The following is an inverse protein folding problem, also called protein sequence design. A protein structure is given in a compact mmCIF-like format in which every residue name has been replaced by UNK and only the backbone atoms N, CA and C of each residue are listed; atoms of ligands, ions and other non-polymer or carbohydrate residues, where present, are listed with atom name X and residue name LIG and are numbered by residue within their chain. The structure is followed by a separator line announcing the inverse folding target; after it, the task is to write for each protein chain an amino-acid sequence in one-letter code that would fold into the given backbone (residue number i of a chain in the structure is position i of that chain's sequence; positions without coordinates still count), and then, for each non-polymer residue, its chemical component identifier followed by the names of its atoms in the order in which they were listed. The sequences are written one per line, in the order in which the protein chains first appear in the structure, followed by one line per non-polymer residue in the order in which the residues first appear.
data_IF_248260705873
#
_entry.id   IF_248260705873
#
_cell.length_a   1.000
_cell.length_b   1.000
_cell.length_c   1.000
_cell.angle_alpha   90.00
_cell.angle_beta   90.00
_cell.angle_gamma   90.00
#
_symmetry.space_group_name_H-M   'P 1'
#
loop_
_entity.id
_entity.type
_entity.pdbx_description
1 polymer ?
#
# COMPACT_ATOMS: atom_id res chain seq x y z
N UNK A 1 -16.65 24.29 0.01
CA UNK A 1 -15.10 24.25 0.57
C UNK A 1 -14.73 25.62 0.00
N UNK A 2 -14.30 25.96 -0.55
CA UNK A 2 -14.77 27.13 -1.77
C UNK A 2 -15.41 28.38 -0.22
N UNK A 3 -16.46 28.25 -0.14
CA UNK A 3 -16.98 29.37 0.46
C UNK A 3 -16.67 29.68 2.33
N UNK A 4 -16.56 28.47 2.56
CA UNK A 4 -15.69 28.05 3.47
C UNK A 4 -14.21 28.59 3.92
N UNK A 5 -13.40 28.83 3.22
CA UNK A 5 -11.99 28.89 2.95
C UNK A 5 -12.27 30.75 2.72
N UNK A 6 -12.98 31.05 1.34
CA UNK A 6 -13.38 32.43 1.63
C UNK A 6 -13.67 33.29 3.10
N UNK A 7 -14.63 32.83 3.37
CA UNK A 7 -15.01 33.32 5.07
C UNK A 7 -13.88 33.05 6.24
N UNK A 8 -13.12 32.30 6.25
CA UNK A 8 -11.82 32.14 6.79
C UNK A 8 -10.60 32.95 6.55
N UNK A 9 -10.42 33.67 5.37
CA UNK A 9 -9.25 34.01 4.55
C UNK A 9 -8.59 35.17 5.60
N UNK A 10 -7.86 35.38 6.27
CA UNK A 10 -7.22 36.54 7.02
C UNK A 10 -5.63 36.68 6.51
N UNK A 11 -5.93 36.40 5.13
CA UNK A 11 -4.33 36.75 4.39
C UNK A 11 -3.36 35.69 5.00
N UNK A 12 -3.76 34.89 5.95
CA UNK A 12 -2.45 33.61 6.21
C UNK A 12 -2.45 32.54 5.10
N UNK A 13 -1.74 32.10 6.03
CA UNK A 13 -1.35 30.64 4.64
C UNK A 13 -2.81 29.82 4.91
N UNK A 14 -3.20 29.26 4.38
CA UNK A 14 -4.05 27.91 4.64
C UNK A 14 -3.76 26.92 4.00
N UNK A 15 -3.71 25.93 4.71
CA UNK A 15 -3.39 24.25 4.35
C UNK A 15 -4.99 23.23 4.07
N UNK A 16 -5.39 22.89 3.03
CA UNK A 16 -6.38 22.40 2.69
C UNK A 16 -5.50 20.64 2.52
N UNK A 17 -5.64 19.78 3.74
CA UNK A 17 -5.85 18.20 3.27
C UNK A 17 -7.01 17.78 3.20
N UNK A 18 -6.87 16.65 2.69
CA UNK A 18 -8.04 16.13 1.78
C UNK A 18 -7.43 14.44 1.33
N UNK A 19 -7.56 13.97 3.11
CA UNK A 19 -7.32 12.21 3.57
C UNK A 19 -8.00 11.63 2.49
N UNK A 20 -7.85 10.39 2.14
CA UNK A 20 -8.49 9.48 1.46
C UNK A 20 -9.39 9.92 0.08
N UNK A 21 -8.88 10.79 -0.47
CA UNK A 21 -9.30 11.62 -1.58
C UNK A 21 -10.12 10.45 -2.74
N UNK A 22 -9.75 9.51 -3.02
CA UNK A 22 -10.06 8.32 -3.61
C UNK A 22 -11.68 7.81 -2.93
N UNK A 23 -11.84 8.04 -2.13
CA UNK A 23 -13.53 7.43 -1.26
C UNK A 23 -14.42 8.56 -1.28
N UNK A 24 -14.15 9.82 -1.75
CA UNK A 24 -15.06 11.08 -1.54
C UNK A 24 -15.47 11.11 -3.57
N UNK A 25 -15.13 9.93 -4.22
CA UNK A 25 -14.83 9.81 -5.72
C UNK A 25 -16.05 9.10 -6.24
N UNK A 26 -17.24 8.53 -5.38
CA UNK A 26 -17.79 7.78 -5.99
C UNK A 26 -18.85 7.80 -6.79
N UNK A 27 -19.11 7.07 -7.35
CA UNK A 27 -20.08 7.14 -8.39
C UNK A 27 -21.58 7.84 -8.72
N UNK A 28 -21.32 9.11 -9.84
CA UNK A 28 -22.09 10.05 -9.36
C UNK A 28 -22.06 10.87 -8.21
N UNK A 29 -20.67 11.12 -7.50
CA UNK A 29 -20.34 12.24 -6.72
C UNK A 29 -20.51 13.46 -7.18
N UNK A 30 -20.02 13.72 -8.36
CA UNK A 30 -19.43 15.10 -9.47
C UNK A 30 -17.88 15.27 -8.45
N UNK A 31 -17.48 14.82 -7.77
CA UNK A 31 -16.65 15.30 -6.72
C UNK A 31 -15.70 15.98 -7.34
N UNK A 32 -15.15 14.65 -8.48
CA UNK A 32 -13.93 15.08 -9.39
C UNK A 32 -14.06 16.78 -9.79
N UNK A 33 -15.72 16.99 -10.84
CA UNK A 33 -16.17 17.69 -11.40
C UNK A 33 -15.86 19.26 -10.57
N UNK A 34 -16.27 18.62 -8.89
CA UNK A 34 -16.78 20.14 -8.18
C UNK A 34 -15.05 20.30 -7.47
N UNK A 35 -13.76 19.55 -7.22
CA UNK A 35 -12.86 19.48 -7.14
C UNK A 35 -11.86 20.33 -8.03
N UNK A 36 -12.11 19.79 -9.46
CA UNK A 36 -11.60 20.84 -10.72
C UNK A 36 -12.31 22.20 -10.63
N UNK A 37 -13.29 22.06 -10.54
CA UNK A 37 -13.65 23.53 -10.90
C UNK A 37 -13.40 24.82 -9.28
N UNK A 38 -13.17 24.20 -8.59
CA UNK A 38 -12.15 24.79 -7.49
C UNK A 38 -11.03 25.21 -7.27
N UNK A 39 -10.69 24.25 -7.75
CA UNK A 39 -8.66 24.80 -7.92
C UNK A 39 -8.89 25.50 -9.21
N UNK A 40 -9.13 25.25 -10.14
CA UNK A 40 -8.95 26.19 -11.71
C UNK A 40 -9.78 27.52 -11.63
N UNK A 41 -10.83 27.81 -11.11
CA UNK A 41 -11.90 28.82 -10.66
C UNK A 41 -11.09 29.64 -9.64
N UNK A 42 -10.68 28.97 -8.33
CA UNK A 42 -10.17 30.15 -7.12
C UNK A 42 -9.11 29.29 -6.66
N UNK A 43 -8.88 28.47 -6.45
CA UNK A 43 -7.49 27.79 -5.63
C UNK A 43 -6.24 28.22 -5.80
N UNK A 44 -6.07 28.21 -7.38
CA UNK A 44 -4.85 28.15 -8.34
C UNK A 44 -4.43 29.55 -8.16
N UNK A 45 -5.29 31.02 -8.29
CA UNK A 45 -5.06 32.18 -8.27
C UNK A 45 -5.00 32.72 -6.94
N UNK A 46 -4.92 32.17 -5.79
CA UNK A 46 -4.42 31.91 -4.60
C UNK A 46 -2.88 31.69 -4.00
N UNK A 47 -2.05 32.79 -3.34
CA UNK A 47 -0.84 32.59 -3.19
C UNK A 47 -0.53 32.17 -1.89
N UNK A 48 -1.47 32.60 -0.95
CA UNK A 48 -1.90 31.86 0.34
C UNK A 48 -2.56 30.30 0.85
N UNK A 49 -2.69 29.25 -0.42
CA UNK A 49 -3.37 28.30 -0.20
C UNK A 49 -2.53 27.16 -0.32
N UNK A 50 -2.31 25.84 0.02
CA UNK A 50 -1.93 25.12 0.02
C UNK A 50 -3.16 23.51 -0.06
N UNK A 51 -3.35 22.35 -1.15
CA UNK A 51 -4.01 21.23 -0.95
C UNK A 51 -3.33 20.74 -1.15
N UNK A 52 -3.13 19.11 -0.38
CA UNK A 52 -2.49 18.54 -0.06
C UNK A 52 -3.45 17.44 -0.01
N UNK A 53 -3.23 16.42 -1.03
CA UNK A 53 -4.60 15.10 -1.12
C UNK A 53 -3.54 13.78 -0.63
N UNK A 54 -3.85 12.59 -0.66
CA UNK A 54 -3.21 11.47 -0.08
C UNK A 54 -4.54 10.85 -0.45
N UNK A 55 -4.07 9.30 -0.69
CA UNK A 55 -4.69 8.02 -0.92
C UNK A 55 -4.71 6.41 -0.59
N UNK A 56 -4.75 5.80 -0.29
CA UNK A 56 -3.66 4.07 -0.45
C UNK A 56 -4.21 3.86 -2.25
N UNK A 57 -5.29 4.25 -2.62
CA UNK A 57 -5.59 3.70 -3.91
C UNK A 57 -4.56 4.37 -5.14
N UNK A 58 -3.15 3.92 -4.64
CA UNK A 58 -2.17 4.74 -6.25
C UNK A 58 -2.73 4.48 -7.50
N UNK A 59 -3.15 3.39 -8.02
CA UNK A 59 -4.05 3.85 -9.35
C UNK A 59 -4.95 4.83 -9.28
N UNK A 60 -5.54 5.15 -8.22
CA UNK A 60 -6.62 5.85 -8.47
C UNK A 60 -5.92 7.38 -8.49
N UNK A 61 -5.09 7.55 -7.94
CA UNK A 61 -4.13 8.97 -7.32
C UNK A 61 -3.59 9.49 -8.99
N UNK A 62 -2.82 8.06 -9.80
CA UNK A 62 -1.80 8.29 -10.87
C UNK A 62 -2.95 8.58 -12.03
N UNK A 63 -4.08 8.02 -12.37
CA UNK A 63 -5.30 8.45 -13.09
C UNK A 63 -6.12 9.47 -13.20
N UNK A 64 -6.34 9.71 -11.53
CA UNK A 64 -6.94 10.79 -11.80
C UNK A 64 -6.06 12.32 -11.59
N UNK A 65 -5.37 11.98 -10.65
CA UNK A 65 -4.70 13.36 -10.67
C UNK A 65 -2.69 13.71 -11.34
N UNK A 66 -2.29 12.40 -11.52
CA UNK A 66 -1.04 12.75 -12.23
C UNK A 66 -1.08 12.47 -13.87
N UNK A 67 -1.38 11.46 -14.45
CA UNK A 67 -1.91 10.65 -15.87
C UNK A 67 -3.24 11.43 -16.29
N UNK A 68 -3.87 12.54 -15.18
CA UNK A 68 -5.20 13.13 -16.06
C UNK A 68 -4.78 14.34 -16.80
N UNK A 69 -5.24 13.35 -18.22
CA UNK A 69 -4.85 14.79 -19.04
C UNK A 69 -6.48 15.67 -19.23
N UNK A 70 -6.95 16.04 -18.12
CA UNK A 70 -8.69 16.82 -18.05
C UNK A 70 -8.05 17.86 -17.17
N UNK A 71 -8.64 18.58 -16.54
CA UNK A 71 -9.10 19.19 -15.78
C UNK A 71 -7.85 19.92 -14.52
N UNK A 72 -7.08 18.89 -14.30
CA UNK A 72 -6.27 19.08 -13.31
C UNK A 72 -4.40 18.89 -13.98
N UNK A 73 -4.50 18.66 -15.28
CA UNK A 73 -3.82 18.71 -15.97
C UNK A 73 -2.23 19.87 -15.58
N UNK A 74 -0.92 19.07 -15.33
CA UNK A 74 -0.35 20.41 -14.67
C UNK A 74 -0.61 20.63 -13.75
N UNK A 75 -1.67 20.02 -12.67
CA UNK A 75 -1.64 21.07 -11.48
C UNK A 75 -1.35 20.63 -10.32
N UNK A 76 -0.53 19.44 -10.29
CA UNK A 76 0.26 19.16 -9.06
C UNK A 76 1.37 19.30 -9.46
N UNK A 77 2.17 19.72 -8.15
CA UNK A 77 3.14 20.57 -7.91
C UNK A 77 4.39 19.94 -7.33
N UNK A 78 4.27 18.72 -6.26
CA UNK A 78 4.77 18.22 -6.03
C UNK A 78 3.89 16.93 -5.38
N UNK A 79 4.66 15.59 -5.73
CA UNK A 79 4.37 14.17 -5.19
C UNK A 79 5.12 13.33 -4.52
N UNK A 80 5.03 12.82 -3.40
CA UNK A 80 5.90 12.11 -2.57
C UNK A 80 4.92 10.70 -2.70
N UNK A 81 6.01 9.40 -2.85
CA UNK A 81 5.09 8.24 -2.69
C UNK A 81 5.90 8.22 -1.26
N UNK A 82 5.21 7.72 -0.91
CA UNK A 82 5.48 6.93 0.60
C UNK A 82 5.90 5.77 0.37
N UNK A 83 6.77 5.05 0.68
CA UNK A 83 7.62 3.33 0.32
C UNK A 83 7.29 3.08 2.09
N UNK A 84 7.28 1.45 1.92
CA UNK A 84 7.26 1.45 3.50
C UNK A 84 8.93 1.77 3.81
N UNK A 85 9.33 1.76 5.00
CA UNK A 85 10.41 2.03 6.27
C UNK A 85 11.63 0.79 5.75
N UNK A 86 12.49 1.70 5.15
CA UNK A 86 13.72 0.67 5.17
C UNK A 86 13.90 -0.29 6.47
N UNK A 87 14.77 -1.16 7.15
CA UNK A 87 15.51 -1.50 7.79
C UNK A 87 15.90 -0.81 8.75
N UNK A 88 16.95 -0.10 8.69
CA UNK A 88 17.47 0.97 9.43
C UNK A 88 16.32 2.14 10.30
N UNK A 89 15.37 2.48 8.89
CA UNK A 89 14.16 3.47 9.95
C UNK A 89 13.24 2.28 10.61
N UNK A 90 13.17 1.23 10.16
CA UNK A 90 12.16 0.42 11.31
C UNK A 90 12.82 0.30 12.50
N UNK A 91 14.16 0.25 12.52
CA UNK A 91 15.01 0.17 14.25
C UNK A 91 14.92 1.30 14.82
N UNK A 92 15.25 2.78 14.24
CA UNK A 92 14.47 3.56 14.73
C UNK A 92 13.67 4.32 14.95
N UNK A 93 12.32 3.75 14.60
CA UNK A 93 11.21 3.56 15.18
C UNK A 93 10.31 2.68 16.34
N UNK A 94 10.92 1.52 16.57
CA UNK A 94 11.21 0.42 17.60
C UNK A 94 12.01 0.72 18.24
N UNK A 95 12.96 1.49 18.21
CA UNK A 95 13.93 1.48 19.50
C UNK A 95 13.13 3.04 20.06
N UNK A 96 12.37 3.74 18.95
CA UNK A 96 11.92 5.42 19.68
C UNK A 96 10.57 4.60 20.49
N UNK A 97 10.01 3.65 20.53
CA UNK A 97 9.03 2.83 20.88
C UNK A 97 9.49 1.57 21.97
N UNK A 98 10.80 1.85 22.22
CA UNK A 98 11.35 1.54 23.83
C UNK A 98 12.14 0.15 23.37
N UNK A 99 11.17 -0.31 22.35
CA UNK A 99 12.25 -1.88 22.06
C UNK A 99 13.66 -1.70 22.11
N UNK A 100 14.34 -2.74 22.81
CA UNK A 100 15.47 -2.78 22.84
C UNK A 100 16.53 -4.52 21.86
N UNK A 101 15.84 -4.24 20.83
CA UNK A 101 15.85 -5.54 19.86
C UNK A 101 17.71 -5.57 19.61
N UNK A 102 17.89 -6.72 19.49
CA UNK A 102 19.50 -6.68 18.83
C UNK A 102 19.08 -6.97 17.31
N UNK A 103 20.04 -6.87 16.33
CA UNK A 103 20.25 -6.82 14.73
C UNK A 103 19.42 -7.99 14.79
N UNK A 104 19.41 -9.11 14.97
CA UNK A 104 18.76 -10.23 14.53
C UNK A 104 17.37 -10.16 14.51
N UNK A 105 16.81 -9.57 15.68
CA UNK A 105 15.58 -9.35 16.15
C UNK A 105 15.04 -8.69 15.61
N UNK A 106 15.46 -7.08 15.30
CA UNK A 106 15.04 -6.19 14.42
C UNK A 106 15.16 -7.36 12.55
N UNK A 107 15.75 -7.65 12.32
CA UNK A 107 15.74 -8.68 10.93
C UNK A 107 14.59 -9.50 10.76
N UNK A 108 14.13 -10.07 11.96
CA UNK A 108 12.70 -11.19 12.22
C UNK A 108 11.46 -10.23 12.31
N UNK A 109 11.81 -8.93 13.16
CA UNK A 109 10.67 -7.92 13.13
C UNK A 109 9.81 -7.64 11.35
N UNK A 110 11.35 -7.38 10.96
CA UNK A 110 11.21 -6.49 9.35
C UNK A 110 10.52 -7.97 8.94
N UNK A 111 11.02 -9.15 8.77
CA UNK A 111 10.71 -10.14 8.00
C UNK A 111 9.30 -10.63 8.24
N UNK A 112 8.83 -10.06 9.48
CA UNK A 112 6.89 -10.55 9.81
C UNK A 112 6.17 -9.35 9.33
N UNK A 113 6.49 -7.94 9.74
CA UNK A 113 5.87 -6.86 9.69
C UNK A 113 6.17 -6.13 8.39
N UNK A 114 7.48 -6.13 7.88
CA UNK A 114 7.80 -5.33 6.55
C UNK A 114 8.10 -3.67 7.06
N UNK A 115 8.02 -3.02 6.45
CA UNK A 115 8.43 -1.27 6.92
C UNK A 115 6.96 -0.62 6.77
N UNK A 116 6.14 -1.42 7.37
CA UNK A 116 4.30 -0.65 7.23
C UNK A 116 4.84 -0.02 8.76
N UNK A 117 4.77 1.52 9.52
CA UNK A 117 4.74 1.77 10.60
C UNK A 117 3.44 1.52 11.58
N UNK A 118 2.55 1.50 10.85
CA UNK A 118 0.96 0.96 11.49
C UNK A 118 1.38 -0.18 12.09
N UNK A 119 1.84 -1.56 11.54
CA UNK A 119 2.33 -3.11 11.97
C UNK A 119 3.49 -2.63 13.47
N UNK A 120 4.56 -1.67 12.98
CA UNK A 120 5.71 -1.74 14.01
C UNK A 120 5.62 -0.84 15.01
N UNK A 121 4.36 -0.01 14.85
CA UNK A 121 3.76 0.74 15.79
C UNK A 121 3.05 -0.24 17.04
N UNK A 122 2.63 -1.65 16.77
CA UNK A 122 1.61 -2.38 17.05
C UNK A 122 2.60 -3.86 18.16
N UNK A 123 3.90 -3.42 17.91
CA UNK A 123 4.64 -3.97 18.53
C UNK A 123 5.07 -3.52 19.97
N UNK A 124 4.92 -4.71 20.64
CA UNK A 124 5.36 -4.40 22.35
C UNK A 124 6.65 -5.06 22.37
N UNK A 125 7.40 -4.19 23.13
CA UNK A 125 9.25 -3.87 23.51
C UNK A 125 9.11 -4.74 24.65
N UNK A 126 8.34 -5.50 25.53
CA UNK A 126 8.58 -5.97 26.66
C UNK A 126 8.52 -7.74 25.48
N UNK A 127 7.94 -8.08 24.37
CA UNK A 127 8.11 -9.39 24.02
C UNK A 127 8.98 -9.50 22.86
N UNK A 128 9.23 -10.93 22.67
CA UNK A 128 10.05 -11.66 21.71
C UNK A 128 9.70 -11.13 20.32
N UNK A 129 10.46 -10.78 19.07
CA UNK A 129 9.86 -11.18 17.91
C UNK A 129 8.72 -12.19 17.64
N UNK A 130 8.88 -13.20 18.27
CA UNK A 130 7.71 -14.35 17.74
C UNK A 130 6.68 -14.21 18.83
N UNK A 131 6.91 -14.02 19.91
CA UNK A 131 6.04 -13.53 20.78
C UNK A 131 5.06 -12.34 20.57
N UNK A 132 5.27 -11.24 20.15
CA UNK A 132 4.96 -9.88 19.30
C UNK A 132 4.31 -11.02 17.49
N UNK A 133 4.66 -11.77 16.80
CA UNK A 133 4.07 -12.78 15.57
C UNK A 133 2.61 -13.02 16.58
N UNK A 134 2.61 -13.76 17.63
CA UNK A 134 1.55 -15.06 17.97
C UNK A 134 0.48 -13.79 18.37
N UNK A 135 0.91 -12.82 19.10
CA UNK A 135 -0.31 -11.57 19.66
C UNK A 135 -0.69 -10.83 18.46
N UNK A 136 -0.01 -10.76 17.62
CA UNK A 136 -0.40 -9.82 16.26
C UNK A 136 -1.19 -10.52 15.87
N UNK A 137 -0.81 -11.96 15.17
CA UNK A 137 -1.73 -12.99 13.87
C UNK A 137 -1.87 -13.62 14.18
N UNK A 138 -1.80 -14.62 15.57
CA UNK A 138 -2.32 -16.16 15.59
C UNK A 138 -2.91 -16.20 16.89
N UNK A 139 -2.65 -15.42 18.22
CA UNK A 139 -3.66 -15.41 19.15
C UNK A 139 -5.24 -15.44 18.91
N UNK A 140 -6.05 -15.65 19.80
CA UNK A 140 -7.22 -15.90 19.86
C UNK A 140 -8.14 -14.47 19.64
N UNK A 141 -7.41 -13.38 20.41
CA UNK A 141 -7.55 -11.64 19.93
C UNK A 141 -6.12 -11.50 19.77
N UNK A 142 -6.17 -12.10 18.34
CA UNK A 142 -4.72 -11.76 17.61
C UNK A 142 -5.29 -9.81 17.00
N UNK A 143 -4.29 -9.20 16.79
CA UNK A 143 -5.63 -7.50 17.10
C UNK A 143 -5.32 -7.58 14.65
N UNK A 144 -4.67 -8.24 14.07
CA UNK A 144 -4.32 -8.57 12.54
C UNK A 144 -4.65 -9.70 12.34
N UNK A 145 -5.29 -10.23 13.27
CA UNK A 145 -6.12 -11.93 12.50
C UNK A 145 -6.64 -11.77 10.99
N UNK A 146 -7.55 -10.78 10.76
CA UNK A 146 -7.73 -11.06 9.69
C UNK A 146 -7.03 -9.18 8.46
N UNK A 147 -5.75 -9.48 9.18
CA UNK A 147 -5.09 -8.06 8.18
C UNK A 147 -5.11 -8.58 6.37
N UNK A 148 -4.71 -9.64 6.74
CA UNK A 148 -3.63 -9.99 5.11
C UNK A 148 -5.81 -9.92 4.26
N UNK A 149 -6.73 -10.25 4.57
CA UNK A 149 -8.14 -10.06 3.70
C UNK A 149 -8.37 -8.78 3.89
N UNK A 150 -8.32 -7.96 4.70
CA UNK A 150 -8.35 -6.49 4.60
C UNK A 150 -7.43 -5.81 3.50
N UNK A 151 -5.89 -5.93 3.71
CA UNK A 151 -4.95 -5.15 2.93
C UNK A 151 -5.31 -5.13 1.14
N UNK A 152 -6.15 -6.83 1.15
CA UNK A 152 -6.44 -6.70 -0.99
C UNK A 152 -7.49 -6.13 -0.83
N UNK A 153 -8.82 -6.51 0.56
CA UNK A 153 -10.28 -5.55 0.89
C UNK A 153 -9.98 -3.74 0.34
N UNK A 154 -8.45 -3.34 0.84
CA UNK A 154 -8.17 -1.82 0.92
C UNK A 154 -7.55 -1.17 -0.14
N UNK A 155 -6.79 -1.95 -0.99
CA UNK A 155 -5.95 -1.61 -1.95
C UNK A 155 -6.20 -1.98 -3.41
N UNK A 156 -7.04 -2.75 -3.34
CA UNK A 156 -7.52 -3.68 -5.04
C UNK A 156 -8.77 -3.31 -5.38
N UNK A 157 -9.39 -2.35 -6.44
CA UNK A 157 -10.31 -3.19 -7.06
C UNK A 157 -11.11 -4.03 -6.82
N UNK A 158 -9.88 -5.29 -7.56
CA UNK A 158 -10.21 -6.52 -7.42
C UNK A 158 -9.77 -7.38 -6.34
N UNK A 159 -10.03 -7.24 -5.56
CA UNK A 159 -9.41 -7.83 -4.22
C UNK A 159 -9.05 -9.65 -4.48
N UNK A 160 -10.20 -10.28 -5.00
CA UNK A 160 -9.85 -11.41 -5.51
C UNK A 160 -9.21 -11.90 -6.42
N UNK A 161 -8.82 -11.00 -7.92
CA UNK A 161 -7.72 -11.10 -8.67
C UNK A 161 -6.95 -11.42 -8.18
N UNK A 162 -6.28 -10.01 -6.90
CA UNK A 162 -5.05 -9.77 -6.75
C UNK A 162 -4.63 -10.58 -5.66
N UNK A 163 -5.35 -11.20 -4.56
CA UNK A 163 -5.22 -12.14 -3.52
C UNK A 163 -4.55 -13.42 -4.26
N UNK A 164 -5.42 -13.95 -5.70
CA UNK A 164 -5.15 -15.04 -6.43
C UNK A 164 -3.59 -15.14 -6.98
N UNK A 165 -3.23 -13.60 -7.34
CA UNK A 165 -2.19 -13.74 -8.10
C UNK A 165 -0.93 -13.73 -6.93
N UNK A 166 -0.98 -12.77 -5.46
CA UNK A 166 -0.19 -13.22 -4.95
C UNK A 166 0.04 -14.56 -4.19
N UNK A 167 -0.82 -14.85 -3.84
CA UNK A 167 -0.69 -16.55 -3.53
C UNK A 167 -0.17 -17.28 -4.74
N UNK A 168 -0.11 -16.89 -5.80
CA UNK A 168 0.58 -17.57 -6.98
C UNK A 168 1.91 -17.66 -7.16
N UNK A 169 2.32 -15.81 -6.93
CA UNK A 169 3.54 -15.35 -6.55
C UNK A 169 4.46 -16.08 -5.57
N UNK A 170 3.87 -16.30 -4.61
CA UNK A 170 4.42 -17.00 -3.38
C UNK A 170 5.14 -18.07 -3.87
N UNK A 171 4.56 -19.23 -4.81
CA UNK A 171 5.13 -20.51 -4.76
C UNK A 171 6.34 -20.74 -5.34
N UNK A 172 7.14 -19.10 -6.09
CA UNK A 172 8.17 -19.21 -6.57
C UNK A 172 8.91 -18.16 -6.52
N UNK A 173 9.94 -18.18 -5.63
CA UNK A 173 11.23 -16.97 -5.11
C UNK A 173 11.54 -16.24 -6.64
N UNK A 174 11.49 -17.11 -7.56
CA UNK A 174 12.67 -16.19 -8.68
C UNK A 174 10.98 -15.45 -9.75
N UNK A 175 9.71 -15.30 -8.99
CA UNK A 175 8.57 -14.95 -9.78
C UNK A 175 8.20 -15.78 -11.33
N UNK A 176 7.06 -15.12 -11.59
CA UNK A 176 6.56 -15.82 -12.92
C UNK A 176 6.32 -14.29 -13.76
N UNK A 177 6.20 -14.53 -15.07
CA UNK A 177 5.80 -13.38 -16.68
C UNK A 177 4.42 -13.52 -16.32
N UNK A 178 4.14 -12.59 -17.02
CA UNK A 178 2.76 -11.98 -17.11
C UNK A 178 1.81 -13.23 -17.76
N UNK A 179 2.93 -13.51 -18.67
CA UNK A 179 1.62 -14.74 -19.57
C UNK A 179 1.81 -16.15 -18.65
N UNK A 180 2.31 -16.44 -17.87
CA UNK A 180 2.47 -17.70 -17.16
C UNK A 180 1.68 -17.61 -15.79
N UNK A 181 1.30 -15.82 -15.19
CA UNK A 181 0.01 -16.12 -14.18
C UNK A 181 -1.13 -16.00 -14.85
N UNK A 182 -1.19 -15.38 -15.96
CA UNK A 182 -2.22 -15.37 -17.12
C UNK A 182 -3.14 -16.89 -17.03
N UNK A 183 -1.46 -17.69 -17.47
CA UNK A 183 -2.06 -19.40 -18.25
C UNK A 183 -2.45 -19.84 -16.49
N UNK A 184 -1.94 -19.74 -15.33
CA UNK A 184 -1.66 -21.02 -14.19
C UNK A 184 -3.13 -20.23 -13.74
N UNK A 185 -3.39 -19.28 -13.68
CA UNK A 185 -4.54 -18.75 -13.25
C UNK A 185 -5.88 -18.03 -14.09
N UNK A 186 -5.95 -19.21 -15.08
CA UNK A 186 -6.67 -18.88 -16.33
C UNK A 186 -7.65 -17.66 -16.60
N UNK A 187 -6.68 -16.35 -16.59
CA UNK A 187 -7.41 -15.39 -16.59
C UNK A 187 -7.41 -14.87 -17.75
N UNK A 188 -8.19 -13.72 -18.27
CA UNK A 188 -8.15 -13.23 -19.12
C UNK A 188 -7.11 -12.34 -19.45
N UNK A 189 -6.43 -12.09 -21.12
CA UNK A 189 -5.66 -11.08 -21.27
C UNK A 189 -6.25 -10.03 -21.73
N UNK A 190 -5.88 -8.98 -20.69
CA UNK A 190 -6.48 -8.03 -20.83
C UNK A 190 -6.03 -6.43 -20.17
N UNK A 191 -6.98 -5.35 -19.99
CA UNK A 191 -6.24 -4.46 -19.04
C UNK A 191 -6.95 -4.44 -17.59
N UNK A 192 -7.43 -5.43 -17.55
CA UNK A 192 -7.95 -5.51 -15.92
C UNK A 192 -6.71 -6.54 -15.27
N UNK A 193 -5.71 -7.48 -15.68
CA UNK A 193 -4.40 -8.29 -14.93
C UNK A 193 -3.52 -6.91 -15.11
N UNK A 194 -3.26 -6.18 -15.99
CA UNK A 194 -2.38 -5.33 -16.44
C UNK A 194 -2.52 -3.94 -15.44
N UNK A 195 -3.68 -3.49 -14.92
CA UNK A 195 -3.86 -2.32 -13.97
C UNK A 195 -3.58 -3.10 -12.84
N UNK A 196 -3.90 -4.71 -12.16
CA UNK A 196 -3.80 -4.78 -10.84
C UNK A 196 -2.19 -4.87 -10.71
N UNK A 197 -1.54 -5.91 -11.59
CA UNK A 197 -0.32 -5.97 -11.76
C UNK A 197 0.31 -4.67 -11.68
N UNK A 198 -0.02 -3.52 -12.16
CA UNK A 198 0.88 -1.63 -12.14
C UNK A 198 0.27 -1.60 -10.72
N UNK A 199 -0.92 -1.93 -10.14
CA UNK A 199 -1.53 -1.64 -8.65
C UNK A 199 -0.01 -1.55 -7.63
N UNK A 200 -0.15 -3.48 -8.23
CA UNK A 200 0.88 -4.24 -6.76
C UNK A 200 2.27 -4.02 -6.99
N UNK A 201 2.74 -3.27 -8.23
CA UNK A 201 4.10 -2.76 -8.41
C UNK A 201 4.58 -1.25 -7.66
N UNK A 202 3.00 -0.48 -7.68
CA UNK A 202 3.69 1.03 -7.49
C UNK A 202 3.52 1.25 -5.34
N UNK A 203 2.42 -0.15 -5.32
CA UNK A 203 1.94 -0.35 -4.20
C UNK A 203 3.37 -1.25 -2.91
N UNK A 204 4.23 -1.50 -4.39
CA UNK A 204 5.20 -2.11 -3.51
C UNK A 204 5.31 -3.91 -2.89
N UNK A 205 4.14 -4.30 -3.18
CA UNK A 205 3.79 -5.52 -2.40
C UNK A 205 5.02 -6.49 -3.92
N UNK A 206 4.57 -6.33 -4.96
CA UNK A 206 5.57 -6.78 -5.96
C UNK A 206 6.80 -6.03 -7.14
N UNK A 207 7.76 -6.57 -6.92
CA UNK A 207 8.84 -5.80 -8.00
C UNK A 207 8.50 -6.52 -9.12
N UNK A 208 8.70 -5.60 -10.42
CA UNK A 208 8.95 -6.19 -11.39
C UNK A 208 10.80 -5.78 -12.52
N UNK A 209 10.95 -7.04 -12.46
CA UNK A 209 12.35 -6.99 -13.29
C UNK A 209 12.55 -7.88 -14.15
N UNK A 210 13.87 -8.01 -14.78
CA UNK A 210 14.78 -8.63 -15.64
C UNK A 210 15.60 -9.66 -15.28
N UNK A 211 15.31 -10.97 -15.25
CA UNK A 211 16.68 -12.18 -14.45
C UNK A 211 18.04 -11.42 -15.30
N UNK A 212 18.86 -12.04 -14.71
CA UNK A 212 20.09 -11.52 -15.23
C UNK A 212 20.10 -12.87 -16.44
N UNK A 213 20.67 -12.28 -17.75
CA UNK A 213 21.14 -12.88 -18.52
C UNK A 213 19.67 -13.75 -19.70
N UNK A 214 18.67 -12.65 -19.34
CA UNK A 214 17.54 -12.98 -20.13
C UNK A 214 17.13 -11.72 -20.50
N UNK A 215 16.70 -11.83 -21.66
CA UNK A 215 16.24 -10.59 -22.97
C UNK A 215 15.19 -9.73 -22.44
N UNK A 216 15.20 -8.32 -22.39
CA UNK A 216 14.53 -6.95 -21.97
C UNK A 216 12.71 -7.27 -22.17
N UNK A 217 12.27 -8.34 -22.70
CA UNK A 217 10.96 -8.80 -22.73
C UNK A 217 10.39 -9.69 -21.71
N UNK A 218 11.33 -10.42 -20.96
CA UNK A 218 10.98 -11.46 -19.91
C UNK A 218 10.66 -10.49 -19.13
N UNK A 219 9.88 -10.17 -18.61
CA UNK A 219 9.64 -9.03 -17.26
C UNK A 219 9.27 -10.32 -16.60
N UNK A 220 9.50 -10.82 -15.38
CA UNK A 220 9.14 -11.37 -14.06
C UNK A 220 8.62 -10.60 -13.19
N UNK A 221 7.69 -10.72 -12.13
CA UNK A 221 6.96 -10.33 -11.32
C UNK A 221 7.19 -11.12 -9.95
N UNK A 222 7.45 -10.43 -8.75
CA UNK A 222 8.17 -11.66 -7.98
C UNK A 222 7.61 -10.98 -6.62
N UNK A 223 6.95 -11.74 -5.59
CA UNK A 223 6.11 -11.13 -4.32
C UNK A 223 7.00 -10.81 -3.95
N UNK A 224 7.63 -9.34 -2.85
CA UNK A 224 8.39 -8.82 -2.03
C UNK A 224 8.11 -8.75 -1.07
N UNK A 225 7.23 -7.67 -0.78
CA UNK A 225 6.35 -7.84 0.33
C UNK A 225 6.28 -8.61 1.76
N UNK A 226 7.38 -8.30 2.86
CA UNK A 226 7.15 -9.31 3.86
C UNK A 226 6.27 -9.84 4.37
N UNK A 227 5.43 -8.98 4.77
CA UNK A 227 3.65 -9.39 5.55
C UNK A 227 2.99 -10.46 4.69
N UNK A 228 3.05 -10.56 3.74
CA UNK A 228 2.29 -11.33 2.83
C UNK A 228 3.31 -12.19 2.56
N UNK A 229 4.44 -12.41 2.64
CA UNK A 229 5.33 -13.58 2.65
C UNK A 229 5.10 -14.23 3.92
N UNK A 230 5.52 -13.94 4.92
CA UNK A 230 5.55 -14.40 6.40
C UNK A 230 3.77 -14.98 6.60
N UNK A 231 2.52 -14.35 6.19
CA UNK A 231 1.34 -14.92 5.78
C UNK A 231 0.84 -15.97 5.54
N UNK A 232 1.61 -15.81 4.09
CA UNK A 232 1.21 -17.12 3.14
C UNK A 232 2.15 -18.39 3.79
N UNK A 233 3.52 -18.14 4.34
CA UNK A 233 4.15 -19.45 4.74
C UNK A 233 3.73 -20.09 6.03
N UNK A 234 3.07 -19.08 7.19
CA UNK A 234 2.57 -19.54 8.05
C UNK A 234 1.27 -19.70 8.40
N UNK A 235 0.60 -18.83 8.13
CA UNK A 235 -0.63 -18.40 8.64
C UNK A 235 -1.73 -19.38 7.71
N UNK A 236 -1.38 -19.46 6.32
CA UNK A 236 -2.03 -19.80 5.11
C UNK A 236 -2.05 -21.02 5.21
N UNK A 237 -1.01 -22.01 5.56
CA UNK A 237 -0.97 -23.58 6.18
C UNK A 237 -1.57 -24.27 7.23
N UNK A 238 -2.03 -22.98 8.32
CA UNK A 238 -2.20 -23.80 9.43
C UNK A 238 -4.22 -23.89 9.38
N UNK A 239 -4.93 -25.04 9.16
CA UNK A 239 -6.42 -25.20 9.07
C UNK A 239 -6.62 -25.48 10.75
N UNK A 240 -5.36 -25.72 11.48
CA UNK A 240 -6.17 -25.40 12.81
C UNK A 240 -5.15 -25.22 13.84
N UNK A 241 -5.40 -23.64 14.66
CA UNK A 241 -4.31 -23.26 15.49
C UNK A 241 -3.97 -24.23 16.97
N UNK A 242 -2.96 -25.38 16.79
CA UNK A 242 -2.96 -26.24 18.15
C UNK A 242 -1.56 -24.96 18.85
N UNK A 243 -1.36 -25.16 20.30
CA UNK A 243 -0.34 -24.22 20.83
C UNK A 243 1.03 -24.72 20.67
N UNK A 244 1.36 -24.84 19.98
CA UNK A 244 2.40 -25.18 19.17
C UNK A 244 3.86 -23.64 19.79
N UNK A 245 3.34 -22.76 20.06
CA UNK A 245 4.16 -21.50 19.99
C UNK A 245 4.44 -21.30 22.03
N UNK A 246 4.53 -22.60 22.98
CA UNK A 246 4.31 -22.57 24.17
C UNK A 246 6.04 -23.00 24.32
#
# INVERSE_FOLDING_TARGET
MECFLQQKDNGERQLVFLDEMPWMDTPRSGFMQAFEGFWNNWACHRKNIMVIVCGSANSWILDNLINNHRGLYNRVTYEIKLSPLSLQECEQLLRKNGAQFSRGELAQCYMILGGIPGYLASVDAAFSPAQNADHLFFGRSARHADEYVRLFAECFDDSEMAGNIVHFLHTKNAGYTRKEIIEKLHLSNGSRISRCLHAMTDGDLVIRYVPYGMSRREVHYKLTDPFCLFWLFFAGRQTEFTELWQ
#
